data_IF_444241427104
#
_entry.id   IF_444241427104
#
_cell.length_a   1.000
_cell.length_b   1.000
_cell.length_c   1.000
_cell.angle_alpha   90.00
_cell.angle_beta   90.00
_cell.angle_gamma   90.00
#
_symmetry.space_group_name_H-M   'P 1'
#
loop_
_entity.id
_entity.type
_entity.pdbx_description
1 polymer ?
#
# COMPACT_ATOMS: atom_id res chain seq x y z
N UNK A 1 81.06 -6.09 -0.32
CA UNK A 1 80.97 -4.38 -0.98
C UNK A 1 79.90 -4.14 -0.13
N UNK A 2 80.06 -3.14 0.31
CA UNK A 2 79.05 -2.45 1.32
C UNK A 2 78.01 -1.04 0.50
N UNK A 3 77.14 -1.35 -0.17
CA UNK A 3 76.36 -0.39 -0.94
C UNK A 3 75.58 0.07 -0.23
N UNK A 4 76.05 1.46 0.20
CA UNK A 4 75.56 2.52 0.60
C UNK A 4 74.02 2.50 0.51
N UNK A 5 73.08 2.58 1.11
CA UNK A 5 71.39 2.94 0.21
C UNK A 5 71.26 4.27 -0.36
N UNK A 6 71.20 4.80 -1.19
CA UNK A 6 70.74 6.16 -2.00
C UNK A 6 69.30 6.31 -1.62
N UNK A 7 69.20 7.58 -0.85
CA UNK A 7 67.98 8.01 -0.84
C UNK A 7 67.01 8.32 -2.01
N UNK A 8 67.32 8.51 -2.72
CA UNK A 8 66.94 9.14 -4.29
C UNK A 8 66.56 8.63 -4.81
N UNK A 9 67.15 7.40 -4.85
CA UNK A 9 66.88 6.01 -5.32
C UNK A 9 65.33 4.83 -4.95
N UNK A 10 65.84 5.23 -3.46
CA UNK A 10 64.78 4.48 -2.86
C UNK A 10 63.01 4.93 -2.72
N UNK A 11 63.24 6.52 -2.83
CA UNK A 11 62.30 7.59 -3.12
C UNK A 11 61.53 7.07 -4.36
N UNK A 12 62.59 6.77 -5.42
CA UNK A 12 61.79 6.71 -6.61
C UNK A 12 61.23 5.06 -6.67
N UNK A 13 62.00 4.13 -6.34
CA UNK A 13 61.15 2.72 -6.23
C UNK A 13 59.99 3.09 -5.18
N UNK A 14 60.19 3.64 -4.50
CA UNK A 14 58.86 3.37 -3.42
C UNK A 14 57.28 4.27 -4.18
N UNK A 15 57.70 5.74 -4.73
CA UNK A 15 56.57 6.03 -5.76
C UNK A 15 55.99 5.37 -6.83
N UNK A 16 56.98 4.51 -7.22
CA UNK A 16 56.67 3.59 -8.61
C UNK A 16 56.09 2.51 -7.84
N UNK A 17 56.27 1.56 -7.05
CA UNK A 17 55.72 0.92 -6.42
C UNK A 17 53.90 1.12 -5.61
N UNK A 18 54.02 2.28 -5.25
CA UNK A 18 52.90 2.84 -4.50
C UNK A 18 51.93 3.30 -5.88
N UNK A 19 52.20 3.70 -7.24
CA UNK A 19 51.19 4.09 -8.09
C UNK A 19 51.09 3.02 -8.95
N UNK A 20 52.16 1.94 -8.99
CA UNK A 20 51.59 0.20 -9.12
C UNK A 20 50.16 0.10 -8.48
N UNK A 21 50.61 -0.36 -7.18
CA UNK A 21 49.54 -1.04 -6.35
C UNK A 21 48.18 -0.27 -6.13
N UNK A 22 48.47 1.59 -6.20
CA UNK A 22 46.64 1.91 -6.41
C UNK A 22 46.42 2.06 -7.71
N UNK A 23 47.02 1.54 -8.69
CA UNK A 23 46.63 1.94 -10.14
C UNK A 23 45.53 0.13 -10.39
N UNK A 24 46.56 -0.89 -9.67
CA UNK A 24 45.42 -2.34 -9.70
C UNK A 24 44.67 -2.12 -8.42
N UNK A 25 44.52 -2.04 -8.04
CA UNK A 25 43.32 -1.52 -6.54
C UNK A 25 42.03 -0.88 -7.72
N UNK A 26 42.14 0.23 -8.54
CA UNK A 26 41.62 0.94 -9.03
C UNK A 26 40.82 0.02 -10.43
N UNK A 27 41.42 -0.70 -10.80
CA UNK A 27 41.34 -1.72 -11.94
C UNK A 27 40.41 -3.07 -11.15
N UNK A 28 40.69 -3.39 -9.98
CA UNK A 28 39.75 -3.93 -9.65
C UNK A 28 38.61 -3.95 -8.51
N UNK A 29 38.38 -2.70 -8.58
CA UNK A 29 37.53 -2.11 -7.52
C UNK A 29 36.45 -1.70 -8.99
N UNK A 30 35.68 -2.77 -8.99
CA UNK A 30 34.18 -2.35 -9.64
C UNK A 30 33.22 -2.32 -8.90
N UNK A 31 33.19 -0.61 -8.08
CA UNK A 31 31.77 -0.13 -7.32
C UNK A 31 30.43 -1.08 -7.95
N UNK A 32 29.91 -2.03 -7.52
CA UNK A 32 28.75 -2.45 -8.48
C UNK A 32 27.82 -1.00 -7.74
N UNK A 33 27.00 -0.87 -8.71
CA UNK A 33 25.73 0.46 -8.74
C UNK A 33 24.81 -0.52 -8.05
N UNK A 34 24.40 -0.01 -6.71
CA UNK A 34 23.40 -0.62 -6.04
C UNK A 34 22.36 -0.27 -6.75
N UNK A 35 21.54 -1.18 -7.05
CA UNK A 35 20.30 -1.39 -7.98
C UNK A 35 19.20 -0.35 -7.19
N UNK A 36 18.68 0.72 -7.41
CA UNK A 36 17.40 1.44 -6.68
C UNK A 36 16.20 -0.05 -6.97
N UNK A 37 16.26 0.04 -5.70
CA UNK A 37 14.96 -1.28 -5.58
C UNK A 37 14.12 -0.22 -4.75
N UNK A 38 12.91 0.41 -5.33
CA UNK A 38 11.54 0.99 -4.68
C UNK A 38 11.43 0.55 -3.52
N UNK A 39 10.95 1.11 -2.47
CA UNK A 39 10.73 0.58 -0.59
C UNK A 39 9.44 0.15 -0.73
N UNK A 40 8.39 0.34 -2.17
CA UNK A 40 7.31 0.09 -2.71
C UNK A 40 7.02 -0.90 -3.40
N UNK A 41 6.47 -2.30 -3.10
CA UNK A 41 6.13 -3.19 -3.73
C UNK A 41 5.22 -2.81 -5.04
N UNK A 42 5.85 -3.54 -6.18
CA UNK A 42 4.14 -3.02 -7.28
C UNK A 42 3.39 -3.65 -7.36
N UNK A 43 2.59 -4.16 -6.03
CA UNK A 43 1.53 -4.57 -5.79
C UNK A 43 0.09 -4.33 -6.36
N UNK A 44 -0.67 -5.28 -7.20
CA UNK A 44 -1.65 -4.91 -8.01
C UNK A 44 -2.87 -3.98 -7.07
N UNK A 45 -2.94 -3.23 -7.31
CA UNK A 45 -4.31 -2.63 -6.61
C UNK A 45 -5.32 -3.24 -6.10
N UNK A 46 -6.09 -3.73 -5.07
CA UNK A 46 -7.02 -4.56 -4.35
C UNK A 46 -8.69 -4.09 -5.51
N UNK A 47 -8.95 -5.34 -5.63
CA UNK A 47 -10.39 -5.12 -6.33
C UNK A 47 -11.53 -5.12 -5.33
N UNK A 48 -12.48 -4.24 -5.28
CA UNK A 48 -13.93 -4.30 -3.77
C UNK A 48 -14.73 -4.02 -5.27
N UNK A 49 -15.88 -4.24 -4.57
CA UNK A 49 -17.26 -4.48 -5.10
C UNK A 49 -18.40 -4.63 -3.82
N UNK A 50 -19.23 -4.08 -4.16
CA UNK A 50 -21.03 -4.65 -3.07
C UNK A 50 -21.46 -5.66 -3.89
N UNK A 51 -21.59 -6.78 -3.61
CA UNK A 51 -22.29 -7.98 -4.29
C UNK A 51 -23.51 -8.17 -3.32
N UNK A 52 -23.95 -7.48 -2.45
CA UNK A 52 -25.26 -7.55 -1.74
C UNK A 52 -25.21 -6.19 -0.44
N UNK A 53 -26.01 -5.88 -0.26
CA UNK A 53 -26.25 -4.88 0.72
C UNK A 53 -28.02 -5.00 1.52
N UNK A 54 -27.81 -4.74 2.88
CA UNK A 54 -29.49 -4.40 3.33
C UNK A 54 -29.65 -3.39 4.14
N UNK A 55 -30.28 -2.60 4.34
CA UNK A 55 -30.31 -2.15 5.90
C UNK A 55 -31.65 -1.84 6.40
N UNK A 56 -30.89 -1.70 7.44
CA UNK A 56 -31.89 -2.35 8.85
C UNK A 56 -31.81 -0.63 9.79
N UNK A 57 -32.70 0.21 9.77
CA UNK A 57 -32.64 1.44 10.76
C UNK A 57 -31.34 2.12 10.21
N UNK A 58 -30.47 2.51 11.38
CA UNK A 58 -29.03 2.87 11.07
C UNK A 58 -27.93 2.10 10.98
N UNK A 59 -28.39 0.89 10.64
CA UNK A 59 -27.31 -0.68 10.69
C UNK A 59 -27.42 -1.11 9.35
N UNK A 60 -26.11 -1.91 8.89
CA UNK A 60 -26.57 -2.31 7.65
C UNK A 60 -25.75 -3.84 8.07
N UNK A 61 -25.90 -4.60 6.54
CA UNK A 61 -25.12 -6.00 6.52
C UNK A 61 -24.72 -5.78 4.83
N UNK A 62 -23.60 -6.34 4.71
CA UNK A 62 -23.18 -6.21 3.47
C UNK A 62 -21.68 -7.25 3.10
N UNK A 63 -22.20 -7.92 1.80
CA UNK A 63 -21.16 -8.74 1.26
C UNK A 63 -20.15 -8.08 0.21
N UNK A 64 -19.19 -7.95 0.38
CA UNK A 64 -17.99 -7.54 0.04
C UNK A 64 -17.27 -8.34 -1.15
N UNK A 65 -17.01 -8.13 -2.57
CA UNK A 65 -15.67 -9.03 -2.95
C UNK A 65 -14.46 -8.20 -2.65
N UNK A 66 -13.79 -8.99 -2.13
CA UNK A 66 -12.19 -8.23 -2.06
C UNK A 66 -11.37 -9.27 -2.58
N UNK A 67 -10.91 -8.88 -3.89
CA UNK A 67 -9.59 -9.57 -4.54
C UNK A 67 -10.28 -11.34 -4.40
N UNK A 68 -11.20 -11.75 -4.55
CA UNK A 68 -11.77 -12.97 -5.38
C UNK A 68 -12.33 -13.75 -3.93
N UNK A 69 -12.12 -13.13 -2.68
CA UNK A 69 -12.57 -13.26 -1.40
C UNK A 69 -14.13 -12.80 -1.25
N UNK A 70 -15.46 -13.28 -0.51
CA UNK A 70 -16.42 -12.59 -0.10
C UNK A 70 -16.01 -12.05 1.65
N UNK A 71 -16.19 -10.60 1.63
CA UNK A 71 -15.98 -10.49 3.31
C UNK A 71 -17.24 -9.65 3.41
N UNK A 72 -18.47 -10.41 4.01
CA UNK A 72 -19.80 -10.28 5.02
C UNK A 72 -19.23 -9.29 6.20
N UNK A 73 -19.65 -8.12 6.14
CA UNK A 73 -19.34 -7.24 7.44
C UNK A 73 -20.77 -6.53 7.77
N UNK A 74 -20.89 -6.14 8.69
CA UNK A 74 -22.12 -5.56 9.50
C UNK A 74 -21.48 -4.41 9.76
N UNK A 75 -22.55 -3.09 10.14
CA UNK A 75 -21.74 -1.63 9.80
C UNK A 75 -22.84 -0.77 10.27
N UNK A 76 -22.81 0.27 11.20
CA UNK A 76 -23.93 1.49 11.28
C UNK A 76 -23.01 2.59 10.78
N UNK A 77 -23.91 3.45 10.28
CA UNK A 77 -24.12 4.56 9.30
C UNK A 77 -24.52 5.57 9.69
N UNK A 78 -24.14 7.17 9.67
CA UNK A 78 -25.19 8.13 9.99
C UNK A 78 -25.68 8.79 8.79
N UNK A 79 -26.42 9.32 8.84
CA UNK A 79 -26.91 9.97 6.99
C UNK A 79 -27.16 11.50 7.71
N UNK A 80 -26.84 12.23 6.34
CA UNK A 80 -27.23 13.92 6.93
C UNK A 80 -27.47 14.47 5.54
N UNK A 81 -27.77 15.77 5.50
CA UNK A 81 -28.08 16.80 4.12
C UNK A 81 -27.35 17.35 4.11
N UNK A 82 -26.67 17.43 2.93
CA UNK A 82 -24.90 17.73 2.14
C UNK A 82 -25.67 18.73 1.33
N UNK A 83 -24.76 19.41 0.66
CA UNK A 83 -24.61 19.94 -0.47
C UNK A 83 -23.49 20.72 -1.17
N UNK A 84 -23.34 20.16 -2.60
CA UNK A 84 -21.64 20.79 -2.99
C UNK A 84 -21.43 21.96 -2.83
N UNK A 85 -21.91 23.02 -2.10
CA UNK A 85 -21.74 24.16 -1.90
C UNK A 85 -22.81 24.93 -2.78
N UNK A 86 -23.15 24.02 -3.86
CA UNK A 86 -24.39 24.48 -4.88
C UNK A 86 -25.55 24.71 -4.54
N UNK A 87 -26.61 25.93 -4.80
CA UNK A 87 -28.05 26.05 -4.95
C UNK A 87 -28.42 24.52 -5.76
N UNK A 88 -28.85 24.01 -5.25
CA UNK A 88 -29.96 22.76 -5.98
C UNK A 88 -29.10 21.38 -6.00
N UNK A 89 -27.72 21.62 -5.60
CA UNK A 89 -27.34 20.02 -5.57
C UNK A 89 -27.36 19.22 -4.07
N UNK A 90 -28.57 19.49 -3.50
CA UNK A 90 -28.51 18.90 -2.23
C UNK A 90 -28.63 16.85 -2.45
N UNK A 91 -28.12 16.33 -1.56
CA UNK A 91 -28.26 15.34 -1.44
C UNK A 91 -27.85 14.83 -0.12
N UNK A 92 -28.58 13.65 0.01
CA UNK A 92 -28.12 12.55 1.59
C UNK A 92 -26.84 11.98 1.77
N UNK A 93 -25.82 12.94 2.02
CA UNK A 93 -24.49 12.10 2.71
C UNK A 93 -24.53 10.93 3.54
N UNK A 94 -23.64 9.84 3.33
CA UNK A 94 -23.86 8.64 4.34
C UNK A 94 -22.36 8.60 4.89
N UNK A 95 -22.06 8.64 6.10
CA UNK A 95 -20.87 8.07 6.45
C UNK A 95 -20.87 6.58 7.36
N UNK A 96 -20.37 5.81 7.38
CA UNK A 96 -19.97 4.36 8.04
C UNK A 96 -19.27 4.50 9.32
N UNK A 97 -19.34 4.76 10.35
CA UNK A 97 -18.82 5.33 11.63
C UNK A 97 -18.47 4.00 12.42
N UNK A 98 -18.81 2.48 12.25
CA UNK A 98 -18.48 1.51 12.52
C UNK A 98 -18.67 0.71 11.63
N UNK A 99 -17.38 -0.70 11.53
CA UNK A 99 -17.35 -1.84 10.45
C UNK A 99 -16.62 -2.93 11.10
N UNK A 100 -17.84 -4.22 11.28
CA UNK A 100 -17.18 -5.18 11.76
C UNK A 100 -17.25 -5.86 10.61
N UNK A 101 -15.86 -6.86 10.58
CA UNK A 101 -15.53 -7.98 9.56
C UNK A 101 -15.66 -9.70 10.15
N UNK A 102 -17.58 -9.56 9.83
CA UNK A 102 -17.96 -11.12 10.44
C UNK A 102 -17.73 -12.33 9.80
N UNK A 103 -17.25 -12.40 8.65
CA UNK A 103 -17.14 -13.77 8.07
C UNK A 103 -16.40 -13.34 6.74
N UNK A 104 -14.95 -14.30 6.76
CA UNK A 104 -14.42 -14.34 5.46
C UNK A 104 -14.95 -15.58 4.45
N UNK A 105 -14.94 -15.68 3.38
CA UNK A 105 -15.15 -16.98 2.75
C UNK A 105 -14.37 -16.75 1.28
N UNK A 106 -13.69 -18.34 0.61
CA UNK A 106 -13.02 -17.96 -0.27
C UNK A 106 -14.20 -18.32 -1.64
N UNK A 107 -13.69 -18.28 -2.58
CA UNK A 107 -14.50 -18.29 -3.78
C UNK A 107 -15.83 -19.35 -4.16
N UNK A 108 -14.99 -20.48 -3.40
CA UNK A 108 -15.92 -21.69 -3.13
C UNK A 108 -16.87 -22.00 -1.82
N UNK A 109 -16.50 -21.01 -1.43
CA UNK A 109 -17.44 -20.42 0.48
C UNK A 109 -16.94 -21.13 1.19
N UNK A 110 -15.39 -21.43 1.48
CA UNK A 110 -14.47 -22.00 2.73
C UNK A 110 -14.34 -21.13 3.23
N UNK A 111 -14.34 -21.25 4.77
CA UNK A 111 -14.15 -19.79 5.93
C UNK A 111 -12.15 -19.90 5.64
N UNK A 112 -12.41 -18.43 5.89
CA UNK A 112 -10.78 -17.69 6.24
C UNK A 112 -10.92 -16.67 7.18
N UNK A 113 -9.49 -16.92 7.35
CA UNK A 113 -9.01 -16.04 8.52
C UNK A 113 -9.22 -14.38 7.96
N UNK A 114 -9.36 -13.46 9.14
CA UNK A 114 -9.51 -12.09 8.74
C UNK A 114 -8.13 -11.45 8.06
N UNK A 115 -8.05 -11.67 7.01
CA UNK A 115 -7.26 -10.40 6.41
C UNK A 115 -6.50 -9.15 6.15
N UNK A 116 -7.85 -8.85 6.38
CA UNK A 116 -8.31 -7.23 5.96
C UNK A 116 -7.13 -6.59 7.12
N UNK A 117 -7.04 -5.42 6.27
CA UNK A 117 -6.15 -4.52 7.06
C UNK A 117 -6.56 -3.19 7.03
N UNK A 118 -6.36 -2.19 7.65
CA UNK A 118 -6.28 -0.41 7.80
C UNK A 118 -7.48 0.15 6.47
N UNK A 119 -6.02 -0.01 5.65
CA UNK A 119 -6.43 0.26 4.42
C UNK A 119 -7.78 -0.49 3.43
N UNK A 120 -8.00 -1.61 3.94
CA UNK A 120 -9.30 -2.39 3.26
C UNK A 120 -10.74 -1.96 3.90
N UNK A 121 -10.76 -1.77 5.54
CA UNK A 121 -11.33 -0.98 6.60
C UNK A 121 -11.46 0.45 5.76
N UNK A 122 -10.78 1.31 5.71
CA UNK A 122 -11.29 2.38 5.19
C UNK A 122 -11.92 3.08 3.10
N UNK A 123 -11.51 1.49 2.62
CA UNK A 123 -11.70 1.79 1.39
C UNK A 123 -13.39 0.88 1.45
N UNK A 124 -13.47 -0.11 2.26
CA UNK A 124 -14.60 -0.81 2.53
C UNK A 124 -15.90 0.54 3.20
N UNK A 125 -15.42 1.39 3.82
CA UNK A 125 -16.18 2.37 4.41
C UNK A 125 -16.92 3.07 3.06
N UNK A 126 -16.16 3.61 2.42
CA UNK A 126 -16.00 4.39 1.06
C UNK A 126 -16.95 3.86 0.48
N UNK A 127 -16.73 2.48 -0.32
CA UNK A 127 -17.50 2.07 -1.36
C UNK A 127 -18.79 1.69 -0.68
N UNK A 128 -19.21 1.76 0.70
CA UNK A 128 -20.80 1.09 1.00
C UNK A 128 -21.10 2.60 1.36
N UNK A 129 -20.68 3.83 1.83
CA UNK A 129 -20.90 5.14 1.90
C UNK A 129 -21.68 5.28 0.26
N UNK A 130 -20.93 5.11 -0.75
CA UNK A 130 -20.99 5.61 -2.25
C UNK A 130 -21.82 4.85 -2.68
N UNK A 131 -21.86 3.41 -2.32
CA UNK A 131 -22.80 2.67 -3.28
C UNK A 131 -24.44 3.04 -2.18
N UNK A 132 -24.53 3.21 -1.51
CA UNK A 132 -25.82 4.07 -0.57
C UNK A 132 -26.48 5.43 -1.13
N UNK A 133 -25.49 6.43 -1.16
CA UNK A 133 -25.84 7.52 -2.00
C UNK A 133 -26.47 7.58 -3.19
N UNK A 134 -25.70 6.70 -4.25
CA UNK A 134 -25.66 6.62 -5.66
C UNK A 134 -26.89 5.77 -5.85
N UNK A 135 -27.51 4.77 -5.00
CA UNK A 135 -28.49 3.76 -5.31
C UNK A 135 -29.72 4.75 -4.05
N UNK A 136 -30.01 5.56 -3.58
CA UNK A 136 -30.72 5.95 -2.68
C UNK A 136 -30.85 5.52 -1.53
N UNK A 137 -30.48 4.42 -0.95
CA UNK A 137 -30.91 3.56 -0.08
C UNK A 137 -31.55 4.24 1.42
N UNK A 138 -31.24 5.19 1.60
CA UNK A 138 -31.60 5.95 2.61
C UNK A 138 -31.64 7.72 2.48
N UNK A 139 -33.21 7.94 2.95
CA UNK A 139 -33.44 9.15 2.16
C UNK A 139 -34.15 9.71 3.78
N UNK A 140 -33.72 11.24 4.15
CA UNK A 140 -34.09 11.84 5.29
C UNK A 140 -35.51 12.88 5.25
#
# INVERSE_FOLDING_TARGET
MNVKPNPFNSAKVFLASSALTLAALALIAKPEATEYKPSYSNSQPSEYGVQTLKIDGETGVAVIKLDGFRVQVSFDFESYKDSYGVPGSDFTAVEIINLAVDQITDANGNPYNDFTDYNDHRNINLLLSTFIEKNNLVEV
#
